data_IF_581009853364
#
_entry.id   IF_581009853364
#
_cell.length_a   1.000
_cell.length_b   1.000
_cell.length_c   1.000
_cell.angle_alpha   90.00
_cell.angle_beta   90.00
_cell.angle_gamma   90.00
#
_symmetry.space_group_name_H-M   'P 1'
#
loop_
_entity.id
_entity.type
_entity.pdbx_description
1 polymer ?
#
# COMPACT_ATOMS: atom_id res chain seq x y z
N UNK A 1 4.88 -22.80 16.59
CA UNK A 1 4.65 -23.11 15.07
C UNK A 1 5.61 -21.42 14.29
N UNK A 2 5.31 -20.86 13.14
CA UNK A 2 5.84 -19.77 12.79
C UNK A 2 4.46 -18.60 13.21
N UNK A 3 5.30 -17.46 13.32
CA UNK A 3 4.39 -16.47 14.55
C UNK A 3 2.67 -16.24 13.69
N UNK A 4 2.58 -16.54 12.27
CA UNK A 4 1.61 -16.43 11.79
C UNK A 4 0.28 -17.74 11.11
N UNK A 5 0.36 -18.82 11.95
CA UNK A 5 0.07 -19.64 11.56
C UNK A 5 -0.93 -20.55 12.97
N UNK A 6 -1.44 -19.10 13.51
CA UNK A 6 -2.50 -19.26 15.17
C UNK A 6 -3.92 -19.40 14.22
N UNK A 7 -4.30 -20.41 13.81
CA UNK A 7 -5.36 -21.09 13.52
C UNK A 7 -5.95 -20.29 12.31
N UNK A 8 -5.17 -19.82 11.11
CA UNK A 8 -5.58 -19.70 9.30
C UNK A 8 -4.93 -21.11 9.02
N UNK A 9 -5.78 -21.84 8.14
CA UNK A 9 -5.13 -22.59 6.88
C UNK A 9 -4.02 -21.83 6.04
N UNK A 10 -2.99 -23.12 5.78
CA UNK A 10 -2.12 -22.03 4.72
C UNK A 10 -2.33 -21.91 3.46
N UNK A 11 -3.55 -22.67 3.55
CA UNK A 11 -4.45 -22.13 2.10
C UNK A 11 -4.60 -20.55 1.62
N UNK A 12 -5.54 -20.14 3.44
CA UNK A 12 -6.22 -19.01 3.67
C UNK A 12 -5.09 -17.73 3.34
N UNK A 13 -3.59 -18.10 4.10
CA UNK A 13 -2.53 -17.59 3.85
C UNK A 13 -2.38 -17.03 2.52
N UNK A 14 -1.99 -18.18 1.53
CA UNK A 14 -1.24 -17.96 0.46
C UNK A 14 -2.49 -17.16 -0.46
N UNK A 15 -3.74 -17.61 -0.52
CA UNK A 15 -5.10 -16.86 -0.92
C UNK A 15 -4.47 -15.39 -0.46
N UNK A 16 -4.32 -14.93 0.66
CA UNK A 16 -4.10 -13.34 0.86
C UNK A 16 -3.29 -13.07 0.50
N UNK A 17 -2.19 -13.51 0.38
CA UNK A 17 -0.96 -13.17 -0.28
C UNK A 17 -0.82 -12.97 -1.58
N UNK A 18 -1.81 -13.46 -2.13
CA UNK A 18 -1.77 -13.90 -4.02
C UNK A 18 -2.95 -12.34 -4.07
N UNK A 19 -3.03 -11.70 -3.06
CA UNK A 19 -4.10 -10.40 -3.49
C UNK A 19 -2.85 -9.02 -4.13
N UNK A 20 -1.93 -8.76 -3.46
CA UNK A 20 -0.76 -7.79 -3.79
C UNK A 20 0.39 -8.69 -5.02
N UNK A 21 0.21 -9.81 -5.23
CA UNK A 21 0.60 -10.24 -6.47
C UNK A 21 -0.22 -10.76 -7.55
N UNK A 22 -1.43 -10.56 -7.72
CA UNK A 22 -2.32 -10.61 -8.60
C UNK A 22 -2.60 -8.99 -9.05
N UNK A 23 -2.73 -8.02 -8.25
CA UNK A 23 -2.20 -6.65 -8.79
C UNK A 23 -1.63 -6.45 -9.30
N UNK A 24 -0.49 -6.94 -9.01
CA UNK A 24 0.81 -6.67 -9.46
C UNK A 24 1.02 -7.09 -11.06
N UNK A 25 0.68 -8.43 -11.22
CA UNK A 25 0.08 -9.04 -12.50
C UNK A 25 -0.58 -8.63 -13.48
N UNK A 26 -1.80 -8.33 -13.01
CA UNK A 26 -2.77 -7.48 -13.78
C UNK A 26 -2.14 -6.27 -14.21
N UNK A 27 -2.09 -5.34 -13.49
CA UNK A 27 -1.36 -4.28 -13.73
C UNK A 27 0.36 -4.35 -14.74
N UNK A 28 1.01 -5.32 -14.83
CA UNK A 28 2.18 -5.38 -15.35
C UNK A 28 1.74 -6.08 -16.92
N UNK A 29 0.71 -6.96 -16.77
CA UNK A 29 0.47 -7.78 -18.72
C UNK A 29 -0.75 -6.25 -18.74
N UNK A 30 -1.29 -5.57 -18.66
CA UNK A 30 -2.24 -4.78 -19.14
C UNK A 30 -1.16 -3.41 -19.64
N UNK A 31 0.45 -3.54 -18.93
CA UNK A 31 1.16 -2.38 -19.67
C UNK A 31 2.33 -3.02 -20.58
N UNK A 32 2.30 -4.36 -20.70
CA UNK A 32 3.06 -5.26 -21.67
C UNK A 32 2.02 -5.45 -23.34
N UNK A 33 0.79 -5.22 -22.99
CA UNK A 33 -0.05 -4.41 -24.37
C UNK A 33 0.55 -3.40 -25.12
N UNK A 34 1.27 -2.62 -24.68
CA UNK A 34 1.64 -1.35 -25.31
C UNK A 34 0.55 -0.24 -25.29
N UNK A 35 0.90 0.74 -26.01
CA UNK A 35 0.04 1.73 -26.77
C UNK A 35 0.05 2.60 -25.42
N UNK A 36 -1.43 2.99 -25.03
CA UNK A 36 -2.10 3.66 -23.98
C UNK A 36 -1.46 3.33 -22.98
N UNK A 37 -1.22 2.08 -22.63
CA UNK A 37 -1.04 1.54 -21.05
C UNK A 37 0.00 1.01 -21.18
N UNK A 38 1.36 1.78 -22.01
CA UNK A 38 2.93 1.46 -22.07
C UNK A 38 3.46 2.06 -20.46
N UNK A 39 4.19 1.39 -20.25
CA UNK A 39 4.71 2.13 -18.64
C UNK A 39 5.15 3.28 -18.88
N UNK A 40 6.39 3.47 -19.82
CA UNK A 40 6.86 4.69 -20.16
C UNK A 40 5.70 5.95 -20.82
N UNK A 41 4.70 5.72 -21.14
CA UNK A 41 3.56 6.49 -21.40
C UNK A 41 3.39 7.72 -20.34
N UNK A 42 3.10 9.28 -20.88
CA UNK A 42 2.86 10.12 -19.51
C UNK A 42 1.47 10.46 -19.21
N UNK A 43 1.08 10.21 -18.22
CA UNK A 43 -0.27 10.77 -17.96
C UNK A 43 -0.72 12.12 -17.31
N UNK A 44 -1.57 12.85 -17.13
CA UNK A 44 -1.90 13.75 -16.47
C UNK A 44 -2.78 13.44 -15.05
N UNK A 45 -1.89 13.89 -14.43
CA UNK A 45 -2.73 13.33 -12.74
C UNK A 45 -4.09 14.41 -12.75
N UNK A 46 -5.16 13.48 -12.23
CA UNK A 46 -6.24 14.49 -12.29
C UNK A 46 -6.35 14.96 -10.84
N UNK A 47 -7.30 16.04 -10.27
CA UNK A 47 -7.29 16.66 -9.45
C UNK A 47 -7.92 15.52 -7.84
N UNK A 48 -8.76 14.37 -8.19
CA UNK A 48 -9.18 13.21 -7.28
C UNK A 48 -8.14 12.24 -7.02
N UNK A 49 -7.23 12.12 -8.11
CA UNK A 49 -5.80 11.17 -7.76
C UNK A 49 -5.18 12.03 -7.14
N UNK A 50 -4.51 13.72 -7.17
CA UNK A 50 -3.83 14.59 -6.33
C UNK A 50 -4.48 14.04 -4.72
N UNK A 51 -5.99 14.31 -4.65
CA UNK A 51 -6.62 14.32 -3.85
C UNK A 51 -6.02 12.90 -2.73
N UNK A 52 -6.32 11.99 -3.48
CA UNK A 52 -6.11 10.79 -3.23
C UNK A 52 -4.82 10.86 -2.76
N UNK A 53 -3.72 10.61 -2.88
CA UNK A 53 -2.39 10.72 -2.95
C UNK A 53 -2.21 11.46 -2.16
N UNK A 54 -2.69 12.83 -1.38
CA UNK A 54 -2.34 13.00 -0.30
C UNK A 54 -3.12 12.87 0.72
N UNK A 55 -4.43 12.33 0.77
CA UNK A 55 -4.96 11.56 2.01
C UNK A 55 -3.51 10.53 2.02
N UNK A 56 -3.64 9.43 1.28
CA UNK A 56 -2.79 8.66 1.45
C UNK A 56 -1.22 8.97 1.78
N UNK A 57 -0.91 9.79 1.60
CA UNK A 57 0.84 10.26 2.60
C UNK A 57 0.31 10.78 3.48
N UNK A 58 -0.78 11.30 4.08
CA UNK A 58 -1.07 12.08 5.38
C UNK A 58 -1.18 10.73 5.86
N UNK A 59 -2.00 10.06 5.69
CA UNK A 59 -2.15 8.57 6.38
C UNK A 59 -0.98 8.07 7.13
N UNK A 60 0.13 7.65 5.53
CA UNK A 60 1.43 7.27 6.60
C UNK A 60 2.18 7.88 7.27
N UNK A 61 2.53 9.32 7.12
CA UNK A 61 3.08 10.40 7.86
C UNK A 61 2.54 10.13 8.86
N UNK A 62 1.23 10.17 9.30
CA UNK A 62 0.96 10.04 11.05
C UNK A 62 0.43 8.54 11.61
N UNK A 63 1.04 7.49 10.13
CA UNK A 63 1.08 6.36 11.17
C UNK A 63 2.37 5.81 11.48
N UNK A 64 3.82 6.70 11.07
CA UNK A 64 5.12 6.53 11.22
C UNK A 64 5.40 7.08 12.32
N UNK A 65 4.82 8.07 12.88
CA UNK A 65 4.76 8.97 14.04
C UNK A 65 4.70 8.07 15.33
N UNK A 66 3.86 7.46 15.76
CA UNK A 66 3.52 6.50 16.65
C UNK A 66 4.29 5.02 16.76
N UNK A 67 5.22 4.56 15.42
CA UNK A 67 6.11 3.41 15.42
C UNK A 67 6.98 4.10 15.94
N UNK A 68 7.54 5.21 15.67
CA UNK A 68 8.99 5.87 16.37
C UNK A 68 9.02 6.21 17.62
N UNK A 69 7.48 7.41 18.01
CA UNK A 69 7.75 7.55 19.22
C UNK A 69 7.07 7.08 20.41
N UNK A 70 6.51 5.77 20.12
CA UNK A 70 5.72 5.18 21.05
C UNK A 70 6.46 3.66 21.00
N UNK A 71 7.14 3.32 19.98
CA UNK A 71 7.65 2.27 20.30
C UNK A 71 7.28 0.82 21.01
N UNK A 72 7.47 0.61 22.13
CA UNK A 72 6.98 -0.22 22.97
C UNK A 72 5.60 -0.14 23.26
N UNK A 73 5.07 1.01 23.41
CA UNK A 73 3.90 1.56 23.80
C UNK A 73 2.79 1.78 23.06
N UNK A 74 3.49 0.98 21.51
CA UNK A 74 2.28 1.38 20.45
C UNK A 74 1.49 0.00 20.41
N UNK A 75 1.01 -0.31 21.24
CA UNK A 75 0.48 -1.70 22.09
C UNK A 75 -1.28 -1.19 21.43
N UNK A 76 -2.06 -0.71 20.32
CA UNK A 76 -3.69 -0.64 20.22
C UNK A 76 -3.98 -1.90 20.49
N UNK A 77 -3.56 -3.04 21.25
CA UNK A 77 -4.27 -4.51 21.62
C UNK A 77 -4.45 -4.31 23.46
N UNK A 78 -5.55 -4.16 23.83
CA UNK A 78 -5.97 -3.79 25.31
C UNK A 78 -5.77 -4.73 26.24
N UNK A 79 -4.66 -6.31 25.25
CA UNK A 79 -4.14 -7.06 26.41
C UNK A 79 -2.75 -6.18 26.72
N UNK A 80 -2.66 -6.23 27.49
CA UNK A 80 -0.98 -6.07 28.27
C UNK A 80 0.49 -7.07 27.92
N UNK A 81 0.20 -7.02 26.71
CA UNK A 81 0.83 -7.98 25.91
C UNK A 81 2.16 -6.75 25.23
N UNK A 82 3.65 -6.52 26.26
CA UNK A 82 4.77 -5.73 25.50
C UNK A 82 5.12 -6.54 24.71
N UNK A 83 5.36 -5.76 23.36
CA UNK A 83 5.87 -5.96 22.38
C UNK A 83 7.19 -6.96 22.51
N UNK A 84 8.12 -7.87 22.72
CA UNK A 84 8.97 -8.74 22.71
C UNK A 84 10.22 -7.81 22.48
N UNK A 85 10.81 -8.18 23.07
CA UNK A 85 12.48 -7.23 23.25
C UNK A 85 13.50 -8.04 22.57
N UNK A 86 12.66 -8.01 21.09
CA UNK A 86 13.27 -9.23 20.05
C UNK A 86 14.06 -8.17 19.41
N UNK A 87 15.52 -8.00 19.25
CA UNK A 87 15.70 -7.03 18.18
C UNK A 87 15.24 -6.98 17.21
N UNK A 88 15.53 -8.21 16.39
CA UNK A 88 14.04 -8.33 15.47
C UNK A 88 12.72 -7.77 15.17
N UNK A 89 12.55 -7.76 15.81
CA UNK A 89 10.48 -6.94 16.14
C UNK A 89 10.89 -5.54 16.21
N UNK A 90 12.02 -4.95 16.62
CA UNK A 90 12.46 -3.70 17.17
C UNK A 90 12.77 -3.19 15.75
N UNK A 91 13.74 -3.78 14.92
CA UNK A 91 14.22 -3.42 13.40
C UNK A 91 13.10 -3.49 12.42
N UNK A 92 12.14 -4.77 12.68
CA UNK A 92 11.30 -4.63 11.80
C UNK A 92 10.02 -3.30 11.96
N UNK A 93 9.52 -3.34 12.75
CA UNK A 93 9.11 -1.50 13.13
C UNK A 93 9.87 -0.59 12.64
N UNK A 94 11.30 -0.59 13.07
CA UNK A 94 11.88 0.66 12.39
C UNK A 94 11.94 0.47 10.70
N UNK A 95 11.81 -0.68 10.11
CA UNK A 95 11.77 -0.36 8.95
C UNK A 95 10.45 -0.65 7.97
N UNK A 96 9.26 -0.71 8.90
CA UNK A 96 7.96 -0.16 8.21
C UNK A 96 7.68 1.07 8.49
N UNK A 97 8.90 1.73 9.86
CA UNK A 97 8.83 3.04 9.89
C UNK A 97 9.24 4.08 8.88
N UNK A 98 10.13 3.60 8.48
CA UNK A 98 10.62 4.09 7.60
C UNK A 98 10.35 4.48 6.06
N UNK A 99 9.70 3.01 5.92
CA UNK A 99 9.14 3.05 4.58
C UNK A 99 7.95 3.84 4.75
N UNK A 100 6.95 3.90 5.59
CA UNK A 100 5.89 4.23 5.86
C UNK A 100 6.25 5.82 5.45
N UNK A 101 7.25 6.57 5.96
CA UNK A 101 7.54 7.88 6.08
C UNK A 101 8.01 8.14 4.55
N UNK A 102 9.02 6.82 4.21
CA UNK A 102 9.22 7.18 2.59
C UNK A 102 7.90 7.23 1.82
N UNK A 103 7.03 6.33 1.52
CA UNK A 103 6.08 6.29 0.58
C UNK A 103 5.15 7.27 0.73
N UNK A 104 5.03 7.83 2.11
CA UNK A 104 4.24 9.14 2.76
C UNK A 104 4.71 10.68 1.64
N UNK A 105 6.11 10.73 1.79
CA UNK A 105 6.44 11.63 1.09
C UNK A 105 6.74 11.52 -0.77
N UNK A 106 7.06 9.97 -1.14
CA UNK A 106 7.13 9.95 -2.21
C UNK A 106 5.51 10.22 -2.75
N UNK A 107 4.40 9.97 -2.16
CA UNK A 107 3.02 10.12 -2.34
C UNK A 107 2.80 11.96 -2.65
N UNK A 108 3.50 12.81 -1.46
CA UNK A 108 2.89 13.95 -1.60
C UNK A 108 3.71 14.70 -3.08
N UNK A 109 4.83 14.21 -2.56
CA UNK A 109 5.69 14.70 -4.54
C UNK A 109 4.92 14.32 -5.57
N UNK A 110 4.75 13.28 -5.88
CA UNK A 110 3.49 13.19 -6.68
C UNK A 110 2.54 13.24 -6.84
N UNK A 111 1.74 13.89 -6.03
CA UNK A 111 0.72 14.93 -6.07
C UNK A 111 0.95 16.52 -6.12
N UNK A 112 1.99 16.80 -6.55
CA UNK A 112 2.60 18.47 -6.90
C UNK A 112 2.76 18.16 -8.09
N UNK A 113 2.83 17.17 -9.08
CA UNK A 113 3.25 16.89 -10.69
C UNK A 113 2.01 17.05 -10.83
N UNK A 114 1.77 17.53 -11.71
CA UNK A 114 0.56 17.41 -13.27
C UNK A 114 0.58 16.29 -14.27
N UNK A 115 1.91 15.67 -14.51
CA UNK A 115 2.28 14.55 -15.57
C UNK A 115 3.16 14.10 -14.23
N UNK A 116 3.04 12.69 -14.41
CA UNK A 116 3.88 11.52 -14.52
C UNK A 116 4.31 10.11 -15.57
N UNK A 117 4.88 9.67 -15.49
CA UNK A 117 4.75 7.81 -15.90
C UNK A 117 4.32 7.55 -15.36
N UNK A 118 3.65 6.40 -16.20
CA UNK A 118 2.71 5.53 -15.80
C UNK A 118 2.76 4.72 -14.71
N UNK A 119 4.34 3.85 -15.02
CA UNK A 119 4.40 3.06 -14.45
C UNK A 119 4.82 3.93 -12.45
N UNK A 120 4.80 5.12 -12.47
CA UNK A 120 4.36 6.07 -10.68
C UNK A 120 3.53 5.36 -10.43
N UNK A 121 2.13 5.10 -10.80
CA UNK A 121 1.03 5.26 -10.60
C UNK A 121 0.86 3.75 -9.70
N UNK A 122 2.13 3.01 -10.34
CA UNK A 122 2.20 1.27 -9.99
C UNK A 122 2.00 0.88 -8.52
N UNK A 123 3.26 1.82 -8.03
CA UNK A 123 3.54 2.01 -6.42
C UNK A 123 2.12 2.04 -5.54
N UNK A 124 1.22 3.44 -5.93
CA UNK A 124 0.31 3.51 -4.37
C UNK A 124 -0.77 2.42 -5.26
N UNK A 125 -0.79 1.27 -6.05
CA UNK A 125 -2.07 0.53 -6.21
C UNK A 125 -1.65 -0.67 -5.64
N UNK A 126 -0.66 -1.32 -5.86
CA UNK A 126 0.12 -1.95 -4.66
C UNK A 126 0.26 -2.07 -3.55
N UNK A 127 1.09 -0.56 -3.13
CA UNK A 127 0.96 -0.33 -1.46
C UNK A 127 -0.93 -0.72 -1.11
N UNK A 128 -2.17 0.22 -1.73
CA UNK A 128 -3.22 0.05 -1.58
C UNK A 128 -3.32 -1.62 -1.38
N UNK A 129 -3.17 -2.77 -2.88
CA UNK A 129 -3.31 -3.63 -2.33
C UNK A 129 -2.85 -4.77 -1.21
N UNK A 130 -1.52 -4.22 -0.79
CA UNK A 130 -1.18 -5.10 0.23
C UNK A 130 -1.79 -4.76 1.27
N UNK A 131 -2.13 -3.29 1.86
CA UNK A 131 -3.37 -2.35 2.35
C UNK A 131 -4.57 -3.52 2.91
N UNK A 132 -5.62 -3.61 1.84
CA UNK A 132 -6.52 -3.94 1.58
C UNK A 132 -6.17 -5.89 1.97
N UNK A 133 -5.15 -6.65 1.78
CA UNK A 133 -4.68 -7.76 2.26
C UNK A 133 -4.74 -7.10 3.73
N UNK A 134 -4.04 -6.82 4.22
CA UNK A 134 -4.34 -6.71 5.87
C UNK A 134 -5.13 -6.07 6.55
N UNK A 135 -6.51 -5.36 5.51
CA UNK A 135 -7.71 -4.86 6.48
C UNK A 135 -7.67 -6.03 6.56
N UNK A 136 -8.65 -6.96 5.35
CA UNK A 136 -9.35 -8.71 5.55
C UNK A 136 -8.59 -9.28 6.60
N UNK A 137 -7.19 -9.01 6.97
CA UNK A 137 -6.76 -10.06 7.74
C UNK A 137 -6.71 -9.11 9.20
N UNK A 138 -7.09 -8.03 9.32
CA UNK A 138 -6.88 -7.84 10.56
C UNK A 138 -8.36 -7.63 11.34
N UNK A 139 -9.58 -7.32 10.15
CA UNK A 139 -10.80 -6.92 10.39
C UNK A 139 -11.43 -8.41 10.10
N UNK A 140 -12.02 -8.70 9.22
CA UNK A 140 -12.99 -9.85 9.05
C UNK A 140 -12.62 -11.10 9.22
N UNK A 141 -11.22 -11.59 9.15
CA UNK A 141 -10.62 -12.52 9.05
C UNK A 141 -9.77 -12.74 10.64
N UNK A 142 -9.35 -11.43 11.34
CA UNK A 142 -8.89 -10.82 12.66
C UNK A 142 -9.10 -12.05 13.69
N UNK A 143 -10.23 -12.81 13.40
CA UNK A 143 -10.65 -13.73 14.69
C UNK A 143 -10.27 -14.91 14.01
N UNK A 144 -9.78 -15.43 12.96
CA UNK A 144 -9.69 -16.83 12.58
C UNK A 144 -8.09 -16.96 12.14
N UNK A 145 -7.16 -15.71 11.91
CA UNK A 145 -5.81 -16.12 11.69
C UNK A 145 -4.81 -14.86 12.42
N UNK A 146 -5.32 -14.05 13.44
CA UNK A 146 -4.62 -13.52 14.49
C UNK A 146 -4.32 -14.51 15.56
N UNK A 147 -2.84 -13.91 16.20
CA UNK A 147 -1.81 -14.78 17.16
C UNK A 147 -3.13 -14.67 18.61
N UNK A 148 -4.18 -13.42 19.02
CA UNK A 148 -4.75 -13.36 19.75
C UNK A 148 -6.54 -13.80 19.21
N UNK A 149 -7.04 -14.51 18.44
CA UNK A 149 -7.93 -14.64 17.18
C UNK A 149 -9.00 -13.46 18.13
N UNK A 150 -8.64 -12.36 17.73
CA UNK A 150 -9.44 -11.21 18.18
C UNK A 150 -9.38 -10.16 16.84
N UNK A 151 -10.38 -9.62 16.42
CA UNK A 151 -10.48 -8.08 15.13
C UNK A 151 -9.98 -7.38 15.61
N UNK A 152 -9.28 -6.53 15.14
CA UNK A 152 -8.54 -4.85 15.39
C UNK A 152 -9.57 -4.13 14.84
N UNK A 153 -10.67 -4.41 16.24
CA UNK A 153 -11.78 -3.12 15.82
C UNK A 153 -11.50 -2.16 17.02
N UNK A 154 -12.04 -0.51 16.69
CA UNK A 154 -12.36 -0.14 15.69
C UNK A 154 -11.39 0.01 14.16
N UNK A 155 -10.07 -0.17 14.75
CA UNK A 155 -8.94 0.27 13.73
C UNK A 155 -8.99 -0.07 12.11
N UNK A 156 -8.90 -1.44 12.24
CA UNK A 156 -8.77 -2.10 11.03
C UNK A 156 -10.10 -1.99 10.04
N UNK A 157 -11.28 -1.62 10.74
CA UNK A 157 -12.32 -1.27 9.83
C UNK A 157 -12.06 0.71 9.35
N UNK A 158 -11.40 1.33 10.18
CA UNK A 158 -11.58 2.67 9.51
C UNK A 158 -10.32 2.69 8.83
N UNK A 159 -8.98 1.79 9.00
CA UNK A 159 -7.92 1.64 7.70
C UNK A 159 -8.85 1.34 6.47
N UNK A 160 -9.89 0.15 6.49
CA UNK A 160 -10.01 -0.54 5.16
C UNK A 160 -11.26 0.37 4.86
N UNK A 161 -11.84 1.56 5.20
CA UNK A 161 -12.53 2.40 4.86
C UNK A 161 -12.04 3.95 4.50
N UNK A 162 -10.92 4.02 4.02
CA UNK A 162 -10.11 5.09 4.25
C UNK A 162 -9.22 4.61 2.72
N UNK A 163 -8.68 3.15 3.01
CA UNK A 163 -7.78 2.32 1.63
C UNK A 163 -8.77 1.65 0.67
N UNK A 164 -10.13 1.15 0.96
CA UNK A 164 -10.65 0.91 -0.40
C UNK A 164 -10.75 1.36 -1.19
N UNK A 165 -11.51 3.37 -0.62
CA UNK A 165 -11.84 4.24 -1.68
C UNK A 165 -10.13 4.95 -2.73
N UNK A 166 -8.99 4.69 -2.09
CA UNK A 166 -8.29 4.59 -2.52
C UNK A 166 -7.56 3.79 -3.68
N UNK A 167 -7.44 2.54 -3.39
CA UNK A 167 -7.46 1.94 -4.37
C UNK A 167 -8.24 2.15 -5.50
N UNK A 168 -9.49 2.11 -5.77
CA UNK A 168 -10.47 2.74 -6.50
C UNK A 168 -9.87 3.86 -7.28
N UNK A 169 -9.68 5.08 -6.54
CA UNK A 169 -9.60 6.23 -7.47
C UNK A 169 -8.01 5.89 -7.94
N UNK A 170 -6.96 5.05 -7.39
CA UNK A 170 -5.64 5.21 -8.58
C UNK A 170 -5.81 3.64 -9.49
N UNK A 171 -6.75 2.70 -9.51
CA UNK A 171 -6.72 2.20 -10.49
C UNK A 171 -8.00 2.63 -11.65
N UNK A 172 -8.96 3.12 -11.14
CA UNK A 172 -9.70 4.06 -12.01
C UNK A 172 -8.83 4.77 -13.24
N UNK A 173 -8.14 5.45 -12.11
CA UNK A 173 -7.43 6.50 -12.79
C UNK A 173 -6.38 5.56 -13.97
N UNK A 174 -5.78 5.01 -13.47
CA UNK A 174 -4.61 3.86 -13.98
C UNK A 174 -5.38 3.63 -15.59
N UNK A 175 -6.41 2.73 -15.34
CA UNK A 175 -7.35 2.36 -16.59
C UNK A 175 -8.06 3.60 -17.54
N UNK A 176 -8.32 4.77 -17.12
CA UNK A 176 -9.06 5.56 -17.92
C UNK A 176 -8.01 6.70 -17.89
N UNK A 177 -6.93 7.40 -17.53
CA UNK A 177 -6.40 8.20 -17.65
C UNK A 177 -5.58 8.44 -19.12
N UNK A 178 -6.21 9.57 -20.17
CA UNK A 178 -5.23 9.84 -21.35
C UNK A 178 -3.52 9.77 -21.10
N UNK A 179 -3.27 8.71 -22.13
CA UNK A 179 -1.95 8.83 -22.52
C UNK A 179 -1.29 9.49 -23.38
N UNK A 180 -0.40 10.07 -22.76
CA UNK A 180 0.75 11.13 -24.23
C UNK A 180 1.95 10.05 -24.51
N UNK A 181 2.46 10.15 -25.45
CA UNK A 181 3.54 9.60 -26.01
C UNK A 181 4.34 9.80 -25.08
N UNK A 182 5.67 8.84 -24.89
CA UNK A 182 6.63 8.97 -24.15
C UNK A 182 7.77 9.99 -24.59
N UNK A 183 7.99 11.43 -23.64
CA UNK A 183 8.77 12.40 -24.26
C UNK A 183 10.36 12.33 -24.56
N UNK A 184 10.54 10.94 -24.97
CA UNK A 184 12.00 11.01 -26.01
C UNK A 184 11.78 10.67 -26.94
N UNK A 185 12.00 11.12 -27.85
CA UNK A 185 12.70 11.89 -29.20
C UNK A 185 14.06 12.95 -29.36
N UNK A 186 14.95 12.26 -28.98
CA UNK A 186 16.08 13.17 -29.44
C UNK A 186 17.41 13.13 -28.54
N UNK A 187 18.41 11.98 -29.01
CA UNK A 187 19.57 11.81 -29.37
C UNK A 187 19.86 11.41 -30.07
N UNK A 188 19.93 11.50 -31.67
CA UNK A 188 20.69 10.87 -32.49
C UNK A 188 22.58 11.80 -32.33
N UNK A 189 23.07 10.84 -31.42
CA UNK A 189 24.58 11.56 -31.54
C UNK A 189 25.22 11.04 -32.62
N UNK A 190 24.75 12.08 -33.80
CA UNK A 190 26.14 11.59 -35.17
C UNK A 190 27.09 11.72 -34.58
#
# INVERSE_FOLDING_TARGET
GPFWLAGGSRLTIVALLLIPWLTTVLVLCSSLAGGKFGMQSTVQLTTALKVALRVQAAYFIFAHLPLELLGEEFVMFESGIKVPRVNAIWELTNICSDALFSFGVFYLLLSLQDAAPRWVLYVPIVQCAYNVKNDLVWYPLGAMISPESKPSFPLGLLDGLTIVPLICVYVHHFLTAAATAPAVKATKHS
#
